data_IF_781415110269
#
_entry.id   IF_781415110269
#
_cell.length_a   1.000
_cell.length_b   1.000
_cell.length_c   1.000
_cell.angle_alpha   90.00
_cell.angle_beta   90.00
_cell.angle_gamma   90.00
#
_symmetry.space_group_name_H-M   'P 1'
#
loop_
_entity.id
_entity.type
_entity.pdbx_description
1 polymer ?
#
# COMPACT_ATOMS: atom_id res chain seq x y z
N UNK A 1 -3.78 3.23 -12.53
CA UNK A 1 -3.91 2.02 -11.61
C UNK A 1 -2.28 2.09 -10.56
N UNK A 2 -0.72 2.42 -11.42
CA UNK A 2 -0.36 2.31 -10.35
C UNK A 2 0.84 3.83 -9.74
N UNK A 3 0.10 5.01 -10.35
CA UNK A 3 1.02 5.84 -9.98
C UNK A 3 -0.22 7.15 -9.53
N UNK A 4 -0.35 6.88 -8.08
CA UNK A 4 -1.62 7.53 -7.48
C UNK A 4 -0.63 8.83 -6.69
N UNK A 5 -1.12 9.60 -6.50
CA UNK A 5 -0.20 11.16 -5.61
C UNK A 5 -0.60 10.39 -4.26
N UNK A 6 0.25 10.70 -3.43
CA UNK A 6 0.50 10.52 -2.13
C UNK A 6 -0.77 11.68 -1.69
N UNK A 7 -1.12 11.82 -0.41
CA UNK A 7 -1.27 13.24 0.41
C UNK A 7 -0.52 14.04 0.44
N UNK A 8 -0.66 15.01 0.19
CA UNK A 8 0.82 16.66 0.66
C UNK A 8 0.78 16.71 2.31
N UNK A 9 1.24 15.00 2.90
CA UNK A 9 1.47 15.22 4.22
C UNK A 9 3.23 15.98 4.23
N UNK A 10 2.85 17.44 4.95
CA UNK A 10 3.33 18.32 5.45
C UNK A 10 4.25 17.86 6.82
N UNK A 11 3.61 16.50 7.83
CA UNK A 11 3.82 16.27 8.83
C UNK A 11 3.15 15.06 9.05
N UNK A 12 3.78 14.25 8.95
CA UNK A 12 3.19 12.28 9.26
C UNK A 12 2.66 12.65 10.95
N UNK A 13 3.82 13.96 11.60
CA UNK A 13 3.54 13.83 13.06
C UNK A 13 2.25 14.04 13.37
N UNK A 14 1.73 15.13 12.93
CA UNK A 14 0.05 15.44 12.92
C UNK A 14 -0.85 14.14 13.13
N UNK A 15 -0.66 12.94 12.38
CA UNK A 15 -1.55 11.57 12.75
C UNK A 15 -1.13 10.92 13.67
N UNK A 16 0.27 11.24 13.86
CA UNK A 16 0.53 10.47 15.40
C UNK A 16 -0.09 11.14 16.74
N UNK A 17 -0.28 12.69 16.52
CA UNK A 17 -0.51 13.12 17.36
C UNK A 17 -2.25 13.16 17.44
N UNK A 18 -2.76 13.33 16.53
CA UNK A 18 -4.22 12.52 16.43
C UNK A 18 -4.63 11.39 17.00
N UNK A 19 -3.42 10.80 16.42
CA UNK A 19 -4.07 8.92 17.38
C UNK A 19 -3.59 9.43 18.83
N UNK A 20 -2.53 9.79 19.45
CA UNK A 20 -1.70 9.53 20.53
C UNK A 20 -1.68 11.09 20.95
N UNK A 21 -2.87 11.74 21.80
CA UNK A 21 -2.65 13.22 22.37
C UNK A 21 -1.89 13.32 23.28
N UNK A 22 -1.71 14.50 23.88
CA UNK A 22 -0.88 14.20 25.21
C UNK A 22 -2.10 14.35 26.14
N UNK A 23 -1.74 14.11 27.12
CA UNK A 23 -2.48 13.91 28.67
C UNK A 23 -3.89 13.34 28.67
N UNK A 24 -3.88 12.14 27.84
CA UNK A 24 -5.08 10.96 27.56
C UNK A 24 -4.46 10.32 28.21
N UNK A 25 -4.74 9.47 29.64
CA UNK A 25 -5.22 8.12 30.20
C UNK A 25 -5.13 7.27 29.77
N UNK A 26 -4.43 6.03 29.49
CA UNK A 26 -3.47 5.49 29.23
C UNK A 26 -2.25 6.12 28.59
N UNK A 27 -1.79 7.09 28.82
CA UNK A 27 -0.48 8.10 28.45
C UNK A 27 0.12 6.60 26.94
N UNK A 28 -0.31 6.71 26.02
CA UNK A 28 -0.02 5.45 24.75
C UNK A 28 1.40 5.58 24.38
N UNK A 29 2.32 6.34 23.56
CA UNK A 29 3.05 6.42 23.54
C UNK A 29 3.60 7.89 23.56
N UNK A 30 4.82 8.19 24.26
CA UNK A 30 5.55 9.36 24.74
C UNK A 30 6.09 10.14 23.04
N UNK A 31 7.19 11.52 23.36
CA UNK A 31 7.28 12.65 22.24
C UNK A 31 8.25 11.13 21.36
N UNK A 32 9.23 11.12 22.36
CA UNK A 32 10.64 10.39 21.36
C UNK A 32 10.18 8.80 20.77
N UNK A 33 9.31 8.30 21.53
CA UNK A 33 8.28 7.10 20.59
C UNK A 33 8.05 7.42 19.17
N UNK A 34 7.16 8.79 19.19
CA UNK A 34 6.95 9.08 17.99
C UNK A 34 7.96 9.82 17.01
N UNK A 35 8.88 10.24 17.84
CA UNK A 35 10.18 10.85 16.80
C UNK A 35 11.02 9.37 16.48
N UNK A 36 11.06 8.22 16.72
CA UNK A 36 11.44 6.90 16.43
C UNK A 36 10.54 6.84 15.40
N UNK A 37 9.00 6.43 15.61
CA UNK A 37 8.29 6.47 14.50
C UNK A 37 8.39 6.71 12.95
N UNK A 38 9.09 8.43 13.21
CA UNK A 38 8.76 8.69 12.07
C UNK A 38 10.03 8.85 11.42
N UNK A 39 11.21 7.85 12.47
CA UNK A 39 12.45 7.39 11.62
C UNK A 39 12.31 6.56 11.16
N UNK A 40 11.26 5.48 11.55
CA UNK A 40 10.70 4.00 10.60
C UNK A 40 10.30 4.64 8.99
N UNK A 41 9.30 5.62 9.66
CA UNK A 41 8.61 6.30 8.01
C UNK A 41 9.22 6.74 7.09
N UNK A 42 10.53 7.56 7.39
CA UNK A 42 11.51 8.04 6.80
C UNK A 42 12.18 6.44 5.83
N UNK A 43 12.70 5.59 6.72
CA UNK A 43 13.03 4.28 6.31
C UNK A 43 11.99 3.43 5.44
N UNK A 44 11.07 3.79 5.31
CA UNK A 44 10.19 2.87 4.62
C UNK A 44 9.87 3.91 3.20
N UNK A 45 10.22 4.72 2.74
CA UNK A 45 10.30 5.90 2.21
C UNK A 45 11.18 5.72 0.96
N UNK A 46 12.83 5.38 2.04
CA UNK A 46 14.17 5.17 1.28
C UNK A 46 14.08 3.72 0.76
N UNK A 47 13.53 2.76 1.56
CA UNK A 47 13.07 1.58 0.75
C UNK A 47 12.07 1.16 0.09
N UNK A 48 11.55 2.58 -0.56
CA UNK A 48 10.16 2.27 -1.49
C UNK A 48 9.04 1.58 -0.64
N UNK A 49 9.11 1.25 -0.06
CA UNK A 49 7.87 0.62 1.32
C UNK A 49 8.18 -1.20 0.61
N UNK A 50 9.15 -1.54 0.58
CA UNK A 50 9.29 -2.76 0.20
C UNK A 50 9.88 -3.47 1.48
N UNK A 51 9.79 -4.93 1.50
CA UNK A 51 9.41 -5.37 2.86
C UNK A 51 11.38 -6.05 3.42
N UNK A 52 11.50 -5.56 4.52
CA UNK A 52 12.82 -5.99 4.82
C UNK A 52 12.83 -6.17 6.50
N UNK A 53 14.17 -6.59 6.92
CA UNK A 53 14.17 -6.55 8.44
C UNK A 53 14.27 -5.80 9.05
N UNK A 54 14.75 -4.12 8.63
CA UNK A 54 14.97 -3.31 9.34
C UNK A 54 13.98 -2.84 9.13
N UNK A 55 12.71 -2.73 8.55
CA UNK A 55 11.04 -2.31 8.66
C UNK A 55 10.26 -2.93 9.56
N UNK A 56 10.57 -4.30 10.51
CA UNK A 56 9.94 -4.83 11.38
C UNK A 56 9.98 -4.36 12.23
N UNK A 57 11.04 -3.62 12.93
CA UNK A 57 11.56 -2.84 14.12
C UNK A 57 11.81 -3.68 14.94
N UNK A 58 12.09 -5.35 14.96
CA UNK A 58 12.40 -5.42 16.15
C UNK A 58 13.45 -5.27 17.48
N UNK A 59 13.96 -4.11 16.95
CA UNK A 59 14.65 -3.11 17.61
C UNK A 59 13.84 -2.36 18.77
N UNK A 60 12.75 -1.93 18.19
CA UNK A 60 12.07 -1.05 19.01
C UNK A 60 11.12 -1.63 20.06
N UNK A 61 10.49 -1.38 21.39
CA UNK A 61 9.56 -1.91 22.29
C UNK A 61 8.47 -2.42 21.59
N UNK A 62 8.09 -3.64 22.32
CA UNK A 62 7.08 -4.38 21.87
C UNK A 62 5.83 -3.70 22.16
N UNK A 63 5.31 -2.63 23.50
CA UNK A 63 4.23 -2.37 23.61
C UNK A 63 4.02 -1.12 22.34
N UNK A 64 5.20 -0.74 22.18
CA UNK A 64 5.14 0.62 21.04
C UNK A 64 3.98 -0.05 19.67
N UNK A 65 5.02 -0.89 19.17
CA UNK A 65 4.94 -1.67 18.07
C UNK A 65 2.81 -1.84 18.02
N UNK A 66 2.46 -2.48 19.50
CA UNK A 66 1.71 -3.35 19.73
C UNK A 66 0.82 -1.85 19.75
N UNK A 67 0.78 -0.66 20.33
CA UNK A 67 -0.22 0.53 20.01
C UNK A 67 -0.34 0.62 18.93
N UNK A 68 0.65 1.19 18.57
CA UNK A 68 0.66 1.01 16.61
C UNK A 68 -0.18 0.64 15.55
N UNK A 69 -0.07 -0.56 16.27
CA UNK A 69 -0.70 -1.91 15.92
C UNK A 69 -2.14 -1.52 15.78
N UNK A 70 -2.73 -1.62 17.25
CA UNK A 70 -4.16 -1.61 17.66
C UNK A 70 -5.19 -0.10 17.19
N UNK A 71 -4.01 1.06 17.00
CA UNK A 71 -4.27 2.48 16.66
C UNK A 71 -5.08 2.20 14.99
N UNK A 72 -5.04 1.42 14.44
CA UNK A 72 -5.31 1.18 13.34
C UNK A 72 -6.91 1.25 13.32
N UNK A 73 -7.32 0.49 14.78
CA UNK A 73 -9.14 0.93 15.14
C UNK A 73 -9.45 2.17 14.99
N UNK A 74 -8.78 3.77 15.19
CA UNK A 74 -9.19 5.20 15.20
C UNK A 74 -9.05 5.59 13.79
N UNK A 75 -8.96 4.46 12.84
CA UNK A 75 -9.04 5.16 11.41
C UNK A 75 -10.45 4.47 10.29
N UNK A 76 -11.17 3.99 11.37
CA UNK A 76 -12.73 3.79 10.64
C UNK A 76 -13.26 4.67 11.17
N UNK A 77 -14.57 5.09 10.05
CA UNK A 77 -15.36 5.97 10.03
C UNK A 77 -16.10 6.63 11.40
N UNK A 78 -16.21 8.12 12.02
CA UNK A 78 -16.46 8.39 12.59
C UNK A 78 -15.57 8.58 14.29
N UNK A 79 -14.52 7.76 14.04
CA UNK A 79 -13.25 7.80 14.94
C UNK A 79 -11.70 8.92 14.65
N UNK A 80 -11.02 8.82 15.36
CA UNK A 80 -9.92 9.95 15.44
C UNK A 80 -9.38 10.19 14.09
N UNK A 81 -9.14 9.37 13.98
CA UNK A 81 -8.65 9.35 12.21
C UNK A 81 -9.19 9.24 11.08
N UNK A 82 -10.72 9.35 11.64
CA UNK A 82 -12.19 9.17 10.43
C UNK A 82 -11.44 9.95 8.50
N UNK A 83 -10.97 11.01 9.37
CA UNK A 83 -10.92 12.06 8.46
C UNK A 83 -9.97 11.98 7.82
N UNK A 84 -8.57 11.17 7.76
CA UNK A 84 -7.31 10.52 7.36
C UNK A 84 -7.67 9.46 6.41
N UNK A 85 -8.54 8.66 6.73
CA UNK A 85 -9.54 7.50 5.74
C UNK A 85 -9.95 8.23 4.66
N UNK A 86 -10.84 9.10 5.08
CA UNK A 86 -11.83 9.93 3.75
C UNK A 86 -10.79 10.59 2.88
N UNK A 87 -9.52 11.19 3.07
CA UNK A 87 -8.83 11.72 2.25
C UNK A 87 -7.78 10.46 1.92
N UNK A 88 -7.41 9.58 1.93
CA UNK A 88 -6.63 8.77 1.52
C UNK A 88 -7.63 7.74 0.60
N UNK A 89 -9.03 7.75 0.64
CA UNK A 89 -10.25 7.02 -0.17
C UNK A 89 -10.42 7.65 -1.27
N UNK A 90 -10.33 9.22 -1.11
CA UNK A 90 -10.25 10.26 -2.56
C UNK A 90 -9.30 10.59 -3.27
N UNK A 91 -8.21 9.71 -2.68
CA UNK A 91 -7.02 9.13 -3.78
C UNK A 91 -6.92 8.78 -5.20
N UNK A 92 -8.38 7.86 -4.87
CA UNK A 92 -8.28 6.74 -5.93
C UNK A 92 -9.59 6.87 -6.73
N UNK A 93 -9.81 6.94 -8.18
CA UNK A 93 -11.22 7.05 -8.67
C UNK A 93 -11.69 4.87 -8.68
N UNK A 94 -11.11 4.28 -9.15
CA UNK A 94 -10.78 3.05 -9.10
C UNK A 94 -9.31 2.59 -8.08
N UNK A 95 -9.73 0.74 -7.81
CA UNK A 95 -8.48 0.12 -6.88
C UNK A 95 -7.52 0.56 -7.80
N UNK A 96 -6.39 0.96 -7.67
CA UNK A 96 -5.20 0.71 -7.75
C UNK A 96 -4.15 -0.82 -8.27
N UNK A 97 -4.55 -1.38 -7.82
CA UNK A 97 -4.58 -2.88 -7.54
C UNK A 97 -4.67 -3.46 -9.34
N UNK A 98 -6.03 -3.45 -9.41
CA UNK A 98 -7.19 -3.66 -10.70
C UNK A 98 -7.41 -2.99 -11.57
N UNK A 99 -7.19 -1.43 -11.33
CA UNK A 99 -7.45 -0.55 -12.76
C UNK A 99 -9.26 -0.76 -12.40
N UNK A 100 -9.66 -1.02 -12.15
CA UNK A 100 -11.07 -1.16 -12.80
C UNK A 100 -12.25 -1.40 -11.07
N UNK A 101 -12.32 -1.80 -9.98
CA UNK A 101 -12.70 -2.23 -8.77
C UNK A 101 -13.32 -0.91 -8.15
N UNK A 102 -14.57 -0.87 -7.58
CA UNK A 102 -14.56 0.15 -6.77
C UNK A 102 -13.71 0.80 -5.48
N UNK A 103 -13.65 1.57 -4.81
CA UNK A 103 -12.84 2.06 -3.48
C UNK A 103 -13.97 1.89 -2.17
N UNK A 104 -13.27 0.72 -2.12
CA UNK A 104 -14.16 0.25 -0.46
C UNK A 104 -13.51 0.30 0.94
N UNK A 105 -12.13 -0.47 0.66
CA UNK A 105 -11.41 -0.15 2.26
C UNK A 105 -10.21 0.40 1.68
N UNK A 106 -8.91 0.87 2.88
CA UNK A 106 -7.85 0.78 2.55
C UNK A 106 -7.09 -0.46 2.94
N UNK A 107 -6.42 -1.38 2.18
CA UNK A 107 -5.15 -2.13 2.17
C UNK A 107 -3.86 -1.67 2.92
N UNK A 108 -2.98 -2.61 3.83
CA UNK A 108 -1.72 -2.12 4.17
C UNK A 108 -0.98 -2.76 3.20
N UNK A 109 0.27 -1.86 2.72
CA UNK A 109 0.83 -2.76 1.86
C UNK A 109 1.75 -3.37 2.19
N UNK A 110 2.53 -3.28 3.72
CA UNK A 110 3.27 -3.67 4.38
C UNK A 110 2.43 -4.53 5.37
N UNK A 111 2.35 -5.54 5.57
CA UNK A 111 1.08 -5.88 6.20
C UNK A 111 0.73 -5.49 7.71
N UNK A 112 0.09 -5.56 8.34
CA UNK A 112 -0.22 -4.63 9.77
C UNK A 112 0.17 -5.67 10.84
N UNK A 113 -0.03 -6.51 11.06
CA UNK A 113 0.08 -7.96 11.98
C UNK A 113 1.65 -7.79 12.33
N UNK A 114 2.49 -7.90 10.80
CA UNK A 114 3.89 -7.94 10.74
C UNK A 114 4.88 -6.73 11.06
N UNK A 115 4.34 -5.71 10.25
CA UNK A 115 5.03 -4.09 10.05
C UNK A 115 4.17 -2.96 10.75
N UNK A 116 4.11 -3.58 12.16
CA UNK A 116 2.75 -3.06 12.97
C UNK A 116 3.48 -1.60 13.26
N UNK A 117 4.62 -0.78 13.02
CA UNK A 117 4.81 0.82 13.17
C UNK A 117 4.34 1.15 12.20
N UNK A 118 3.83 0.98 10.58
CA UNK A 118 3.38 1.26 9.79
C UNK A 118 1.52 1.27 9.90
N UNK A 119 0.80 0.72 10.61
CA UNK A 119 -0.63 0.21 10.67
C UNK A 119 -1.06 1.41 10.52
N UNK A 120 -0.85 2.56 10.98
CA UNK A 120 -1.84 4.34 10.57
C UNK A 120 -0.78 5.20 9.31
N UNK A 121 0.27 4.42 9.34
CA UNK A 121 1.24 4.88 8.26
C UNK A 121 0.30 5.47 7.08
N UNK A 122 0.65 6.33 7.10
CA UNK A 122 -0.42 6.90 5.32
C UNK A 122 0.05 6.10 3.98
N UNK A 123 1.23 6.25 4.01
CA UNK A 123 1.93 5.50 2.65
C UNK A 123 1.95 4.17 2.46
N UNK A 124 1.34 3.89 3.87
CA UNK A 124 1.73 2.53 4.04
C UNK A 124 -0.18 1.90 3.66
N UNK A 125 -0.98 2.66 3.67
CA UNK A 125 -2.56 2.75 3.19
C UNK A 125 -2.84 2.84 2.22
N UNK A 126 -3.58 1.55 1.08
CA UNK A 126 -3.79 1.68 0.00
C UNK A 126 -5.38 1.69 -0.19
N UNK A 127 -5.63 2.70 -1.01
CA UNK A 127 -7.28 2.57 -1.37
C UNK A 127 -7.78 1.40 -2.16
N UNK A 128 -8.25 0.80 -2.38
CA UNK A 128 -8.32 -0.75 -2.74
C UNK A 128 -9.89 -0.90 -2.59
N UNK A 129 -10.19 -1.90 -3.62
CA UNK A 129 -11.38 -2.93 -3.65
C UNK A 129 -11.27 -4.19 -2.85
N UNK A 130 -12.41 -4.55 -2.54
CA UNK A 130 -12.62 -5.19 -1.24
C UNK A 130 -12.43 -6.77 -1.77
N UNK A 131 -12.39 -7.25 -2.72
CA UNK A 131 -12.05 -8.01 -3.71
C UNK A 131 -10.04 -8.27 -3.49
N UNK A 132 -9.35 -7.16 -4.13
CA UNK A 132 -8.18 -7.13 -4.59
C UNK A 132 -7.72 -7.37 -2.73
N UNK A 133 -8.63 -5.95 -1.71
CA UNK A 133 -7.89 -6.59 -0.42
C UNK A 133 -7.72 -7.85 0.31
N UNK A 134 -8.82 -8.71 -0.15
CA UNK A 134 -8.82 -9.88 -0.03
C UNK A 134 -7.72 -11.06 -0.06
N UNK A 135 -7.53 -11.14 -1.53
CA UNK A 135 -7.21 -12.12 -2.25
C UNK A 135 -5.49 -11.65 -2.42
N UNK A 136 -5.34 -10.44 -1.89
CA UNK A 136 -3.90 -9.88 -1.97
C UNK A 136 -3.13 -10.94 -0.77
N UNK A 137 -1.98 -11.63 -1.55
CA UNK A 137 -1.27 -12.08 -0.71
C UNK A 137 -0.33 -11.79 0.77
N UNK A 138 -1.16 -12.81 1.82
CA UNK A 138 -0.68 -12.21 3.45
C UNK A 138 1.41 -12.89 3.58
N UNK A 139 1.89 -12.88 2.46
CA UNK A 139 3.35 -12.98 2.85
C UNK A 139 3.84 -12.50 1.60
N UNK A 140 4.85 -11.33 2.09
CA UNK A 140 5.52 -11.26 1.02
C UNK A 140 6.55 -11.86 0.69
N UNK A 141 6.70 -12.23 -0.86
CA UNK A 141 7.68 -12.95 -1.44
C UNK A 141 9.32 -12.79 -0.82
N UNK A 142 9.75 -13.81 -0.74
CA UNK A 142 11.55 -13.31 0.01
C UNK A 142 12.19 -12.98 -1.12
N UNK A 143 12.18 -13.03 -2.77
CA UNK A 143 12.71 -12.36 -3.42
C UNK A 143 11.81 -11.33 -3.52
N UNK A 144 12.98 -10.44 -3.99
CA UNK A 144 12.21 -8.60 -4.41
C UNK A 144 11.59 -8.57 -5.55
N UNK A 145 11.72 -9.36 -6.66
CA UNK A 145 10.88 -9.74 -7.97
C UNK A 145 9.36 -9.77 -7.51
N UNK A 146 8.84 -10.63 -6.26
CA UNK A 146 7.89 -10.70 -5.75
C UNK A 146 7.33 -9.80 -4.73
N UNK A 147 7.96 -8.68 -4.84
CA UNK A 147 7.59 -7.49 -4.23
C UNK A 147 6.61 -6.47 -4.38
N UNK A 148 5.52 -6.13 -4.41
CA UNK A 148 4.30 -5.47 -4.37
C UNK A 148 4.66 -4.15 -5.13
N UNK A 149 4.20 -3.29 -6.42
CA UNK A 149 4.36 -2.30 -7.03
C UNK A 149 4.05 -1.41 -5.60
N UNK A 150 4.65 -0.13 -5.52
CA UNK A 150 4.74 1.02 -4.18
C UNK A 150 3.32 2.01 -5.41
N UNK A 151 1.96 2.00 -4.95
CA UNK A 151 1.44 3.12 -6.23
C UNK A 151 1.82 4.58 -5.54
N UNK A 152 2.42 5.04 -4.63
CA UNK A 152 2.63 6.02 -4.19
C UNK A 152 3.95 6.57 -4.58
N UNK A 153 4.88 5.32 -4.49
CA UNK A 153 6.52 5.80 -4.64
C UNK A 153 7.54 5.25 -5.68
N UNK A 154 6.68 4.36 -6.10
CA UNK A 154 7.34 4.27 -7.55
C UNK A 154 6.16 4.62 -8.71
N UNK A 155 7.30 5.48 -9.64
CA UNK A 155 7.06 6.46 -10.62
C UNK A 155 7.00 5.33 -12.21
N UNK A 156 5.95 4.99 -12.40
CA UNK A 156 6.27 3.58 -13.95
C UNK A 156 5.38 5.01 -15.24
N UNK A 157 5.14 5.64 -15.23
CA UNK A 157 4.64 7.04 -16.09
C UNK A 157 5.42 6.92 -17.33
N UNK A 158 7.03 7.11 -16.61
CA UNK A 158 7.79 7.13 -17.93
C UNK A 158 8.31 5.64 -18.89
N UNK A 159 7.41 4.50 -18.64
CA UNK A 159 7.23 3.16 -19.35
C UNK A 159 6.27 3.04 -19.82
N UNK A 160 5.83 2.20 -21.03
CA UNK A 160 5.26 1.91 -22.23
C UNK A 160 5.09 0.60 -22.12
N UNK A 161 4.84 0.04 -21.07
CA UNK A 161 4.69 -1.79 -21.44
C UNK A 161 3.08 -2.40 -21.00
N UNK A 162 2.17 -2.01 -20.38
CA UNK A 162 0.93 -2.44 -20.39
C UNK A 162 0.52 -2.72 -22.24
N UNK A 163 0.26 -3.89 -22.18
CA UNK A 163 -0.64 -4.07 -23.58
C UNK A 163 -1.39 -5.15 -23.14
N UNK A 164 -2.28 -5.23 -24.44
CA UNK A 164 -3.84 -6.01 -24.83
C UNK A 164 -4.21 -6.58 -25.40
N UNK A 165 -4.46 -8.08 -25.83
CA UNK A 165 -4.51 -8.50 -26.75
C UNK A 165 -6.20 -9.11 -27.07
N UNK A 166 -7.02 -8.49 -27.93
CA UNK A 166 -8.32 -8.63 -27.91
C UNK A 166 -8.78 -9.80 -29.23
N UNK A 167 -9.74 -10.69 -28.65
CA UNK A 167 -9.95 -11.61 -29.77
C UNK A 167 -11.53 -11.85 -29.76
N UNK A 168 -12.04 -12.14 -30.70
CA UNK A 168 -13.93 -12.34 -30.67
C UNK A 168 -13.83 -14.08 -30.77
N UNK A 169 -14.71 -14.59 -30.31
CA UNK A 169 -14.64 -15.76 -30.07
C UNK A 169 -15.77 -16.21 -31.35
N UNK A 170 -14.82 -17.18 -32.06
CA UNK A 170 -15.57 -17.53 -33.62
C UNK A 170 -17.30 -18.15 -33.39
N UNK A 171 -17.37 -18.73 -32.58
CA UNK A 171 -18.74 -19.19 -31.75
C UNK A 171 -19.43 -18.48 -31.10
N UNK A 172 -19.10 -17.35 -30.01
CA UNK A 172 -20.16 -17.54 -29.05
C UNK A 172 -20.26 -15.70 -29.99
N UNK A 173 -19.42 -14.89 -30.24
CA UNK A 173 -19.26 -13.84 -30.85
C UNK A 173 -18.85 -12.64 -29.56
N UNK A 174 -18.07 -13.31 -28.73
CA UNK A 174 -18.02 -12.94 -27.66
C UNK A 174 -16.22 -12.18 -27.41
N UNK A 175 -16.37 -10.93 -27.43
CA UNK A 175 -15.00 -10.51 -26.96
C UNK A 175 -14.21 -10.64 -25.69
N UNK A 176 -12.46 -11.30 -25.85
CA UNK A 176 -11.94 -11.52 -24.89
C UNK A 176 -11.08 -10.77 -25.05
N UNK A 177 -10.01 -10.09 -23.58
CA UNK A 177 -9.35 -8.98 -23.60
C UNK A 177 -8.40 -9.73 -22.72
N UNK A 178 -6.78 -9.89 -23.30
CA UNK A 178 -6.13 -10.58 -22.49
C UNK A 178 -4.77 -9.41 -22.31
N UNK A 179 -4.71 -8.90 -20.48
CA UNK A 179 -3.75 -8.10 -20.23
C UNK A 179 -2.49 -8.55 -20.61
N UNK A 180 -1.09 -7.73 -20.86
CA UNK A 180 0.18 -8.37 -20.42
C UNK A 180 1.02 -7.59 -20.38
N UNK A 181 2.47 -7.32 -19.60
CA UNK A 181 3.54 -7.10 -19.68
C UNK A 181 4.26 -6.71 -21.01
N UNK A 182 4.37 -6.21 -21.63
CA UNK A 182 5.15 -5.54 -22.90
C UNK A 182 6.56 -5.25 -22.08
N UNK A 183 8.17 -5.07 -22.87
CA UNK A 183 9.04 -4.60 -22.57
C UNK A 183 8.73 -3.54 -23.09
N UNK A 184 9.34 -2.62 -21.91
CA UNK A 184 9.27 -1.24 -22.73
C UNK A 184 10.88 -0.83 -22.60
N UNK A 185 11.88 -0.10 -23.42
CA UNK A 185 13.20 1.14 -23.30
C UNK A 185 13.38 1.05 -21.39
N UNK A 186 14.36 1.06 -21.47
CA UNK A 186 14.96 1.09 -20.02
C UNK A 186 14.36 0.81 -18.78
N UNK A 187 13.50 -0.08 -19.07
CA UNK A 187 12.73 -0.79 -17.85
C UNK A 187 13.68 -1.85 -16.63
N UNK A 188 13.89 -1.71 -15.59
CA UNK A 188 14.68 -2.95 -15.22
C UNK A 188 13.57 -3.87 -15.26
N UNK A 189 14.83 -5.10 -15.58
CA UNK A 189 14.17 -6.88 -15.14
C UNK A 189 13.53 -6.86 -13.96
N UNK A 190 13.85 -6.28 -13.15
CA UNK A 190 12.99 -7.06 -11.89
C UNK A 190 11.93 -5.80 -11.76
N UNK A 191 12.02 -5.20 -11.96
CA UNK A 191 10.53 -4.04 -12.56
C UNK A 191 9.25 -4.97 -13.62
N UNK A 192 9.81 -5.39 -14.27
CA UNK A 192 9.36 -6.19 -15.38
C UNK A 192 8.74 -7.03 -14.77
N UNK A 193 9.48 -8.44 -14.16
CA UNK A 193 9.38 -9.51 -13.03
C UNK A 193 7.91 -9.20 -12.40
N UNK A 194 8.11 -7.66 -11.40
CA UNK A 194 7.16 -7.37 -10.23
C UNK A 194 5.84 -6.76 -11.07
N UNK A 195 5.47 -6.16 -12.25
CA UNK A 195 5.16 -6.23 -13.13
C UNK A 195 3.82 -7.40 -13.46
N UNK A 196 5.00 -8.34 -13.90
CA UNK A 196 4.10 -9.88 -14.25
C UNK A 196 3.48 -10.26 -12.80
N UNK A 197 4.03 -10.25 -12.10
CA UNK A 197 3.61 -10.87 -10.91
C UNK A 197 2.35 -10.16 -10.34
N UNK A 198 1.93 -8.87 -10.38
CA UNK A 198 1.49 -8.21 -9.76
C UNK A 198 -0.13 -8.48 -11.14
N UNK A 199 -0.11 -8.47 -12.39
CA UNK A 199 -1.05 -9.30 -12.70
C UNK A 199 -1.30 -10.86 -12.66
N UNK A 200 -0.59 -11.20 -12.38
CA UNK A 200 -1.13 -12.53 -11.59
C UNK A 200 -1.51 -12.85 -10.45
N UNK A 201 -1.07 -11.73 -9.17
CA UNK A 201 -1.65 -11.73 -8.11
C UNK A 201 -3.34 -11.21 -7.92
N UNK A 202 -3.79 -10.26 -9.13
CA UNK A 202 -4.99 -9.78 -9.01
C UNK A 202 -5.87 -10.33 -10.22
N UNK A 203 -5.15 -11.24 -10.95
CA UNK A 203 -5.92 -12.70 -12.03
C UNK A 203 -6.38 -11.36 -12.70
N UNK A 204 -5.35 -10.27 -13.21
CA UNK A 204 -6.01 -9.62 -14.54
C UNK A 204 -4.86 -9.95 -16.05
N UNK A 205 -4.83 -11.08 -16.11
CA UNK A 205 -4.38 -11.92 -17.39
C UNK A 205 -5.49 -12.45 -18.15
N UNK A 206 -6.92 -12.87 -18.01
CA UNK A 206 -7.99 -13.21 -19.04
C UNK A 206 -9.27 -12.70 -18.43
#
# INVERSE_FOLDING_TARGET
>A
MWNLNSLDVADYREHLDIAFPPGIMPEQISVQEKDLVLQFYRLYQQELGRPSVELLGDDTPEPLRQQLHDAYSLIQDGRRLGKLRASLKLLAETCPYCGYGPIEELDHLLQRGRYKLFSIFPLNLIPSCGACNRGKRRTPPANADGHQIHVYLEDLSQYDFLRAEVTVDGATGALQARYFIAPSPDMPDELNRRLQNHLVEFDLQS
#
